data_IF_876023843463
#
_entry.id   IF_876023843463
#
_cell.length_a   1.000
_cell.length_b   1.000
_cell.length_c   1.000
_cell.angle_alpha   90.00
_cell.angle_beta   90.00
_cell.angle_gamma   90.00
#
_symmetry.space_group_name_H-M   'P 1'
#
loop_
_entity.id
_entity.type
_entity.pdbx_description
1 polymer ?
#
# COMPACT_ATOMS: atom_id res chain seq x y z
N UNK A 1 -4.85 -5.02 10.09
CA UNK A 1 -4.33 -4.05 10.10
C UNK A 1 -4.49 -3.26 11.92
N UNK A 2 -2.86 -2.76 12.03
CA UNK A 2 -2.96 -2.22 12.89
C UNK A 2 -3.93 -0.39 12.97
N UNK A 3 -4.75 -0.08 13.95
CA UNK A 3 -5.37 1.30 13.71
C UNK A 3 -4.45 2.16 14.37
N UNK A 4 -4.87 3.59 13.30
CA UNK A 4 -4.00 4.78 13.69
C UNK A 4 -4.65 5.01 15.37
N UNK A 5 -3.66 6.20 15.67
CA UNK A 5 -4.17 6.63 17.38
C UNK A 5 -4.14 7.92 16.65
N UNK A 6 -5.01 9.45 16.65
CA UNK A 6 -4.73 10.62 16.80
C UNK A 6 -4.93 11.51 17.84
N UNK A 7 -4.10 12.09 18.42
CA UNK A 7 -4.42 13.09 19.23
C UNK A 7 -5.01 14.41 18.84
N UNK A 8 -6.16 15.09 19.27
CA UNK A 8 -6.45 16.50 19.13
C UNK A 8 -6.61 17.31 20.11
N UNK A 9 -6.09 18.49 20.02
CA UNK A 9 -5.54 19.08 21.17
C UNK A 9 -6.40 20.63 20.16
N UNK A 10 -6.46 21.75 21.17
CA UNK A 10 -7.25 22.91 21.17
C UNK A 10 -6.40 23.70 21.89
N UNK A 11 -6.15 24.82 20.83
CA UNK A 11 -4.98 25.87 21.08
C UNK A 11 -5.63 27.05 21.11
N UNK A 12 -5.81 28.01 22.00
CA UNK A 12 -6.74 29.21 21.91
C UNK A 12 -6.39 30.44 22.82
N UNK A 13 -6.47 31.74 22.01
CA UNK A 13 -6.10 33.05 23.18
C UNK A 13 -7.67 33.68 23.45
N UNK A 14 -7.19 34.51 24.97
CA UNK A 14 -8.74 34.65 25.62
C UNK A 14 -8.99 35.93 24.51
N UNK A 15 -8.22 36.69 23.93
CA UNK A 15 -8.82 38.21 23.44
C UNK A 15 -9.76 38.24 22.06
N UNK A 16 -9.78 37.07 21.82
CA UNK A 16 -10.84 36.84 20.65
C UNK A 16 -12.03 36.84 21.37
N UNK A 17 -13.00 37.46 20.65
CA UNK A 17 -14.93 37.43 21.45
C UNK A 17 -15.53 35.90 20.73
N UNK A 18 -15.29 34.96 19.92
CA UNK A 18 -15.70 33.87 19.59
C UNK A 18 -15.51 32.83 20.40
N UNK A 19 -16.95 32.14 20.68
CA UNK A 19 -17.18 31.01 21.84
C UNK A 19 -16.18 29.49 21.41
N UNK A 20 -14.87 29.77 22.32
CA UNK A 20 -13.68 29.23 22.01
C UNK A 20 -14.23 27.43 22.42
N UNK A 21 -15.15 27.32 23.39
CA UNK A 21 -15.38 26.14 23.90
C UNK A 21 -16.47 25.31 22.83
N UNK A 22 -17.47 26.43 22.38
CA UNK A 22 -18.17 25.23 21.45
C UNK A 22 -17.11 24.86 20.53
N UNK A 23 -16.59 25.91 20.02
CA UNK A 23 -16.54 25.91 18.60
C UNK A 23 -15.19 24.23 18.68
N UNK A 24 -14.11 24.01 19.76
CA UNK A 24 -13.54 23.20 19.74
C UNK A 24 -14.46 21.60 20.11
N UNK A 25 -15.39 21.95 20.68
CA UNK A 25 -16.33 21.12 21.23
C UNK A 25 -16.94 20.39 19.34
N UNK A 26 -17.08 21.13 18.86
CA UNK A 26 -17.59 20.76 17.51
C UNK A 26 -16.97 20.21 16.69
N UNK A 27 -15.50 20.53 16.16
CA UNK A 27 -14.16 20.23 16.01
C UNK A 27 -14.01 18.83 16.61
N UNK A 28 -14.03 18.61 17.80
CA UNK A 28 -14.27 17.53 18.48
C UNK A 28 -14.89 16.30 18.83
N UNK A 29 -16.50 16.70 18.54
CA UNK A 29 -17.60 15.81 18.03
C UNK A 29 -17.07 15.95 15.84
N UNK A 30 -16.57 16.11 15.41
CA UNK A 30 -16.44 15.81 14.11
C UNK A 30 -15.80 15.05 13.73
N UNK A 31 -14.61 15.60 14.35
CA UNK A 31 -13.22 13.91 14.81
C UNK A 31 -13.58 12.93 15.20
N UNK A 32 -14.45 12.96 15.88
CA UNK A 32 -15.36 11.21 16.77
C UNK A 32 -15.72 10.72 15.42
N UNK A 33 -16.80 11.22 14.93
CA UNK A 33 -17.43 10.68 13.51
C UNK A 33 -16.45 10.35 12.54
N UNK A 34 -15.19 10.91 12.11
CA UNK A 34 -14.65 10.46 11.46
C UNK A 34 -13.75 9.88 12.17
N UNK A 35 -13.39 9.26 13.38
CA UNK A 35 -12.59 8.08 14.13
C UNK A 35 -13.92 6.65 13.31
N UNK A 36 -14.81 7.17 13.83
CA UNK A 36 -15.65 5.73 13.81
C UNK A 36 -15.99 5.12 11.70
N UNK A 37 -16.13 6.39 11.17
CA UNK A 37 -15.83 6.18 9.82
C UNK A 37 -14.80 5.87 9.46
N UNK A 38 -13.86 6.38 9.63
CA UNK A 38 -12.34 5.81 8.65
C UNK A 38 -11.44 5.25 9.56
N UNK A 39 -12.07 4.76 11.08
CA UNK A 39 -11.54 3.75 11.96
C UNK A 39 -9.92 4.18 12.59
N UNK A 40 -9.96 4.81 12.80
CA UNK A 40 -8.43 5.39 14.24
C UNK A 40 -9.45 5.79 15.21
N UNK A 41 -8.26 5.45 16.19
CA UNK A 41 -8.84 6.05 17.56
C UNK A 41 -8.20 7.16 17.84
N UNK A 42 -9.27 8.07 18.37
CA UNK A 42 -9.15 9.66 19.01
C UNK A 42 -8.62 9.66 20.40
N UNK A 43 -7.91 10.63 20.64
CA UNK A 43 -7.58 11.04 22.11
C UNK A 43 -7.50 12.61 22.28
N UNK A 44 -8.74 12.64 22.76
CA UNK A 44 -8.99 14.64 22.87
C UNK A 44 -8.42 14.84 23.94
N UNK A 45 -7.50 15.99 24.21
CA UNK A 45 -7.18 16.76 25.34
C UNK A 45 -8.14 17.48 25.81
N UNK A 46 -8.59 17.59 27.18
CA UNK A 46 -9.60 17.71 27.66
C UNK A 46 -8.93 19.24 27.85
N UNK A 47 -8.35 19.84 28.09
CA UNK A 47 -8.05 21.47 28.23
C UNK A 47 -7.42 22.15 27.50
N UNK A 48 -7.82 23.19 27.31
CA UNK A 48 -7.52 24.38 25.92
C UNK A 48 -5.93 24.44 26.48
N UNK A 49 -5.03 24.73 25.37
CA UNK A 49 -3.73 25.15 25.88
C UNK A 49 -3.82 26.41 25.40
N UNK A 50 -3.09 27.17 26.39
CA UNK A 50 -2.87 28.81 26.25
C UNK A 50 -1.52 29.52 26.04
N UNK A 51 -1.19 28.94 27.30
CA UNK A 51 0.65 29.78 27.59
C UNK A 51 1.36 28.28 27.13
N UNK A 52 2.81 28.50 26.91
CA UNK A 52 3.74 27.45 26.47
C UNK A 52 3.44 26.02 27.29
N UNK A 53 3.46 25.90 28.85
CA UNK A 53 3.33 25.24 30.20
C UNK A 53 2.10 24.20 29.54
N UNK A 54 0.89 24.92 29.46
CA UNK A 54 -0.21 24.18 28.97
C UNK A 54 0.62 23.68 27.94
N UNK A 55 1.22 23.93 26.49
CA UNK A 55 1.52 23.32 25.56
C UNK A 55 2.33 21.69 26.15
N UNK A 56 3.42 22.00 26.74
CA UNK A 56 4.11 20.83 27.38
C UNK A 56 3.41 19.56 28.48
N UNK A 57 2.45 20.29 29.29
CA UNK A 57 1.48 19.14 29.77
C UNK A 57 0.67 18.30 28.78
N UNK A 58 0.41 19.07 27.82
CA UNK A 58 -0.59 18.52 26.29
C UNK A 58 0.42 17.39 25.39
N UNK A 59 1.68 17.89 25.24
CA UNK A 59 2.56 17.03 24.62
C UNK A 59 2.64 15.89 25.34
N UNK A 60 3.22 15.78 26.41
CA UNK A 60 3.65 14.87 27.50
C UNK A 60 2.54 13.81 27.28
N UNK A 61 1.04 14.57 27.77
CA UNK A 61 0.20 13.25 27.81
C UNK A 61 -0.20 12.78 26.40
N UNK A 62 0.06 13.76 25.37
CA UNK A 62 -0.37 12.80 24.01
C UNK A 62 0.52 11.77 23.81
N UNK A 63 2.02 11.92 24.18
CA UNK A 63 3.25 10.73 24.36
C UNK A 63 3.08 9.89 25.16
N UNK A 64 2.49 9.93 26.11
CA UNK A 64 2.04 8.86 27.38
C UNK A 64 0.86 8.35 26.54
N UNK A 65 0.01 8.87 25.78
CA UNK A 65 -1.10 7.72 24.95
C UNK A 65 -0.72 7.38 23.71
N UNK A 66 0.35 7.26 23.90
CA UNK A 66 1.59 7.01 22.42
C UNK A 66 0.45 7.21 20.73
N UNK A 67 0.50 8.12 20.39
CA UNK A 67 0.04 8.77 19.72
C UNK A 67 0.56 8.31 17.96
N UNK A 68 0.03 8.63 16.78
CA UNK A 68 0.69 8.90 16.06
C UNK A 68 0.41 10.01 15.14
N UNK A 69 -0.37 10.72 15.63
CA UNK A 69 -0.45 11.98 14.52
C UNK A 69 -1.23 12.78 15.60
N UNK A 70 -0.14 13.74 15.67
CA UNK A 70 -0.81 15.08 16.83
C UNK A 70 -1.51 16.13 15.84
N UNK A 71 -3.24 16.19 15.94
CA UNK A 71 -3.74 17.19 15.22
C UNK A 71 -4.20 18.46 16.03
N UNK A 72 -3.32 19.74 15.94
CA UNK A 72 -3.34 21.17 16.97
C UNK A 72 -4.37 21.91 16.03
N UNK A 73 -5.81 21.61 16.70
CA UNK A 73 -7.10 22.45 16.01
C UNK A 73 -6.60 23.83 16.65
N UNK A 74 -5.88 24.91 15.92
CA UNK A 74 -6.54 26.62 16.31
C UNK A 74 -8.07 27.38 16.88
N UNK A 75 -8.19 27.00 17.81
CA UNK A 75 -9.53 27.35 18.02
C UNK A 75 -9.78 28.79 17.73
N UNK A 76 -8.85 29.46 18.41
CA UNK A 76 -8.54 30.71 17.91
C UNK A 76 -7.19 31.35 17.56
N UNK A 77 -6.93 32.26 17.70
CA UNK A 77 -5.28 32.85 17.49
C UNK A 77 -5.03 32.67 18.49
N UNK A 78 -3.54 31.70 18.53
CA UNK A 78 -2.83 31.08 19.50
C UNK A 78 -1.37 31.80 20.01
N UNK A 79 -0.73 32.07 20.96
CA UNK A 79 0.47 32.60 20.93
C UNK A 79 2.02 31.37 20.35
N UNK A 80 3.06 32.53 19.05
CA UNK A 80 3.73 31.38 18.78
C UNK A 80 4.62 30.67 19.31
N UNK A 81 4.71 31.10 20.59
CA UNK A 81 5.76 30.13 21.73
C UNK A 81 5.25 29.02 21.78
N UNK A 82 4.01 28.48 21.64
CA UNK A 82 3.20 26.97 21.63
C UNK A 82 3.61 26.00 20.38
N UNK A 83 4.11 27.10 19.03
CA UNK A 83 4.44 25.84 18.00
C UNK A 83 5.69 25.02 18.20
N UNK A 84 6.61 25.91 18.67
CA UNK A 84 8.32 24.94 18.85
C UNK A 84 7.83 23.81 20.01
N UNK A 85 7.29 23.67 21.02
CA UNK A 85 6.52 22.57 21.78
C UNK A 85 6.09 21.38 21.15
N UNK A 86 4.72 22.01 20.69
CA UNK A 86 3.92 21.23 19.59
C UNK A 86 4.48 20.25 18.53
N UNK A 87 5.02 20.87 17.61
CA UNK A 87 5.60 20.03 16.85
C UNK A 87 6.87 20.02 16.43
N UNK A 88 7.30 19.70 18.28
CA UNK A 88 8.49 18.81 18.64
C UNK A 88 7.87 17.34 19.43
N UNK A 89 6.70 17.34 19.02
CA UNK A 89 6.43 15.69 19.68
C UNK A 89 7.12 15.22 19.03
N UNK A 90 6.92 13.34 20.02
CA UNK A 90 8.19 12.37 19.71
C UNK A 90 6.85 11.05 19.07
N UNK A 91 7.83 10.69 18.38
CA UNK A 91 6.88 9.43 17.96
C UNK A 91 5.69 9.53 16.93
N UNK A 92 4.91 10.69 16.88
CA UNK A 92 4.35 11.44 15.99
C UNK A 92 4.24 11.96 15.32
N UNK A 93 3.77 12.15 14.04
CA UNK A 93 3.42 13.53 12.51
C UNK A 93 2.84 14.23 13.69
N UNK A 94 2.69 15.89 12.88
CA UNK A 94 1.98 16.81 13.21
C UNK A 94 0.79 17.48 12.07
N UNK A 95 -0.19 18.13 12.42
CA UNK A 95 -1.09 18.58 11.47
C UNK A 95 -1.43 19.64 12.58
N UNK A 96 -1.54 20.89 12.09
CA UNK A 96 -2.48 22.45 12.15
C UNK A 96 -3.53 22.56 11.70
N UNK A 97 -4.62 22.72 12.37
CA UNK A 97 -6.06 22.54 11.69
C UNK A 97 -6.57 24.10 12.33
N UNK A 98 -7.33 25.10 11.19
CA UNK A 98 -7.63 26.65 11.37
C UNK A 98 -9.19 26.08 11.13
N UNK A 99 -10.17 26.75 11.62
CA UNK A 99 -11.57 27.04 10.95
C UNK A 99 -11.86 28.27 10.71
N UNK A 100 -12.83 27.86 9.22
CA UNK A 100 -13.29 29.61 9.07
C UNK A 100 -13.74 30.52 10.10
N UNK A 101 -13.69 31.92 9.84
CA UNK A 101 -14.68 33.06 10.39
C UNK A 101 -15.66 32.68 10.77
N UNK A 102 -16.46 33.06 11.81
CA UNK A 102 -17.52 33.57 11.78
C UNK A 102 -18.34 34.90 10.92
N UNK A 103 -19.67 34.98 11.89
CA UNK A 103 -20.19 36.68 11.44
C UNK A 103 -19.12 37.43 12.00
N UNK A 104 -18.64 38.64 12.56
CA UNK A 104 -18.06 39.32 13.33
C UNK A 104 -19.16 40.05 14.12
N UNK A 105 -18.48 40.10 15.64
CA UNK A 105 -18.84 40.44 16.92
C UNK A 105 -18.65 41.61 17.10
N UNK A 106 -19.39 42.38 17.43
CA UNK A 106 -19.06 43.75 17.38
C UNK A 106 -18.66 44.70 16.66
N UNK A 107 -18.12 43.80 15.70
CA UNK A 107 -17.21 44.00 14.58
C UNK A 107 -15.65 43.68 14.99
N UNK A 108 -15.45 42.78 15.67
CA UNK A 108 -14.13 42.27 15.59
C UNK A 108 -14.62 40.43 14.74
N UNK A 109 -13.19 40.02 14.51
CA UNK A 109 -12.85 38.50 14.04
C UNK A 109 -12.72 37.99 15.37
N UNK A 110 -14.09 36.57 15.39
CA UNK A 110 -14.37 36.08 16.30
C UNK A 110 -13.06 35.21 16.71
N UNK A 111 -12.49 34.69 15.64
CA UNK A 111 -11.23 33.26 16.20
C UNK A 111 -9.94 34.00 15.96
N UNK A 112 -9.88 34.43 14.63
CA UNK A 112 -8.71 34.66 14.10
C UNK A 112 -7.24 33.31 13.71
N UNK A 113 -8.32 32.01 14.11
CA UNK A 113 -7.62 31.08 13.66
C UNK A 113 -6.88 30.71 12.48
N UNK A 114 -7.40 31.19 11.26
CA UNK A 114 -6.03 30.70 9.98
C UNK A 114 -4.77 31.64 10.15
N UNK A 115 -5.22 33.07 10.50
CA UNK A 115 -3.65 33.64 11.25
C UNK A 115 -2.69 33.24 12.02
N UNK A 116 -3.49 32.03 13.12
CA UNK A 116 -2.94 31.39 14.08
C UNK A 116 -2.01 30.25 13.01
N UNK A 117 -2.00 29.59 12.45
CA UNK A 117 -1.47 28.31 11.42
C UNK A 117 -0.90 29.25 10.99
N UNK A 118 -1.14 29.99 10.06
CA UNK A 118 -0.17 30.59 8.87
C UNK A 118 1.66 31.03 10.31
N UNK A 119 1.14 31.92 10.96
CA UNK A 119 2.26 32.04 11.91
C UNK A 119 2.97 30.55 12.52
N UNK A 120 2.53 30.21 13.27
CA UNK A 120 3.13 28.82 13.92
C UNK A 120 3.62 27.88 12.53
N UNK A 121 2.77 27.86 11.36
CA UNK A 121 3.79 27.28 10.43
C UNK A 121 5.09 28.02 9.90
N UNK A 122 5.17 29.35 9.97
CA UNK A 122 6.18 29.75 9.48
C UNK A 122 6.92 29.82 10.53
N UNK A 123 6.92 30.11 11.48
CA UNK A 123 7.66 29.42 13.01
C UNK A 123 8.71 28.03 12.38
N UNK A 124 7.57 26.95 12.71
CA UNK A 124 8.38 25.64 11.91
C UNK A 124 9.28 26.04 11.07
N UNK A 125 9.30 26.69 9.72
CA UNK A 125 9.59 26.64 8.93
C UNK A 125 10.82 27.29 8.62
N UNK A 126 10.97 28.50 9.94
CA UNK A 126 11.81 29.30 9.87
C UNK A 126 13.12 29.05 10.95
N UNK A 127 12.46 28.34 12.20
CA UNK A 127 12.79 28.44 13.22
C UNK A 127 13.01 26.87 13.62
N UNK A 128 12.68 25.93 13.45
CA UNK A 128 12.70 24.52 13.62
C UNK A 128 13.41 23.94 12.01
N UNK A 129 13.94 24.53 11.13
CA UNK A 129 14.35 24.45 9.69
C UNK A 129 15.04 22.73 10.27
N UNK A 130 16.12 23.08 10.92
CA UNK A 130 17.39 22.18 11.01
C UNK A 130 16.49 20.86 12.01
N UNK A 131 16.01 20.79 12.52
CA UNK A 131 14.64 19.51 12.69
C UNK A 131 14.01 18.41 11.65
N UNK A 132 14.03 19.96 10.52
CA UNK A 132 13.27 19.08 9.72
C UNK A 132 11.76 18.46 9.75
N UNK A 133 10.97 18.87 10.29
CA UNK A 133 9.63 18.51 10.91
C UNK A 133 9.20 19.02 9.73
N UNK A 134 7.88 18.29 9.40
CA UNK A 134 6.98 18.50 8.45
C UNK A 134 5.45 18.57 9.09
N UNK A 135 5.04 19.30 8.29
CA UNK A 135 3.56 19.68 9.72
C UNK A 135 2.62 19.67 8.11
N UNK A 136 1.49 18.91 8.68
CA UNK A 136 0.67 18.88 7.65
C UNK A 136 -0.73 20.57 8.23
N UNK A 137 -1.14 20.92 7.17
CA UNK A 137 -2.39 22.06 7.29
C UNK A 137 -3.56 21.40 6.87
N UNK A 138 -4.56 22.14 7.82
CA UNK A 138 -5.92 21.57 7.63
C UNK A 138 -7.12 23.49 7.53
N UNK A 139 -7.48 23.09 6.73
CA UNK A 139 -8.67 24.25 7.20
C UNK A 139 -10.19 23.92 6.71
N UNK A 140 -11.58 24.50 7.51
CA UNK A 140 -12.64 24.20 7.17
C UNK A 140 -13.24 23.91 8.51
N UNK A 141 -14.71 23.29 8.68
CA UNK A 141 -15.18 22.67 9.64
C UNK A 141 -14.97 21.27 9.59
N UNK A 142 -15.05 20.32 10.26
CA UNK A 142 -15.13 19.41 10.31
C UNK A 142 -16.14 18.62 9.67
N UNK A 143 -16.91 18.59 9.37
CA UNK A 143 -17.91 18.09 8.21
C UNK A 143 -17.76 18.40 6.63
N UNK A 144 -16.77 19.50 6.40
CA UNK A 144 -16.36 19.84 4.80
C UNK A 144 -15.61 18.81 4.31
N UNK A 145 -16.32 18.89 2.86
CA UNK A 145 -15.62 17.61 1.69
C UNK A 145 -14.35 17.70 1.49
N UNK A 146 -13.40 18.75 1.85
CA UNK A 146 -12.42 19.03 1.45
C UNK A 146 -11.60 18.90 2.92
N UNK A 147 -11.96 19.03 3.99
CA UNK A 147 -11.28 18.41 5.31
C UNK A 147 -11.25 16.77 5.31
N UNK A 148 -12.80 16.62 4.74
CA UNK A 148 -13.01 15.21 5.19
C UNK A 148 -11.70 14.30 4.18
N UNK A 149 -11.71 14.78 2.80
CA UNK A 149 -11.14 14.24 2.35
C UNK A 149 -9.19 14.24 2.78
N UNK A 150 -9.00 15.32 2.71
CA UNK A 150 -7.57 15.46 3.51
C UNK A 150 -7.05 14.22 4.84
N UNK A 151 -8.52 14.89 5.35
CA UNK A 151 -8.31 13.36 7.03
C UNK A 151 -7.87 12.33 5.95
N UNK A 152 -8.75 11.93 5.47
CA UNK A 152 -8.80 10.42 5.06
C UNK A 152 -7.21 9.97 4.14
N UNK A 153 -6.72 11.26 3.71
CA UNK A 153 -5.79 10.61 2.80
C UNK A 153 -4.37 10.98 3.70
N UNK A 154 -4.40 11.66 4.89
CA UNK A 154 -3.62 11.60 6.36
C UNK A 154 -3.68 10.02 7.05
N UNK A 155 -4.62 9.66 7.03
CA UNK A 155 -4.87 8.18 8.00
C UNK A 155 -4.79 7.06 7.16
N UNK A 156 -5.21 7.34 5.96
CA UNK A 156 -4.21 6.36 4.84
C UNK A 156 -3.43 5.81 5.05
N UNK A 157 -1.74 7.16 4.63
CA UNK A 157 -1.08 7.42 4.26
C UNK A 157 0.04 6.89 5.97
N UNK A 158 -0.82 7.06 7.02
CA UNK A 158 -0.25 6.53 8.28
C UNK A 158 -0.26 5.87 8.77
N UNK A 159 -1.71 5.29 7.95
CA UNK A 159 -1.85 3.72 8.63
C UNK A 159 -0.73 2.70 8.00
N UNK A 160 -0.89 3.08 7.15
CA UNK A 160 0.06 2.30 5.83
C UNK A 160 1.50 1.90 6.19
N UNK A 161 2.02 3.59 7.02
CA UNK A 161 3.53 3.49 7.44
C UNK A 161 3.38 2.84 8.87
N UNK A 162 2.08 3.10 9.63
CA UNK A 162 2.41 2.39 11.05
C UNK A 162 2.64 1.09 10.34
N UNK A 163 1.29 0.17 9.61
CA UNK A 163 0.89 -1.19 9.23
C UNK A 163 2.62 -1.85 8.89
N UNK A 164 3.12 -1.22 7.78
CA UNK A 164 4.96 -1.72 7.34
C UNK A 164 5.64 -1.73 8.33
N UNK A 165 5.68 -1.03 9.42
CA UNK A 165 6.65 -0.93 10.81
C UNK A 165 6.66 -2.06 11.55
N UNK A 166 5.29 -2.63 11.20
CA UNK A 166 4.66 -3.77 12.16
C UNK A 166 4.69 -4.96 11.41
N UNK A 167 5.06 -4.97 10.38
CA UNK A 167 5.66 -6.20 9.18
C UNK A 167 6.03 -7.21 9.28
N UNK A 168 5.60 -8.69 8.98
CA UNK A 168 7.09 -9.45 8.99
C UNK A 168 6.30 -10.17 7.57
N UNK A 169 7.93 -10.34 6.91
CA UNK A 169 8.34 -10.34 5.61
C UNK A 169 9.26 -11.73 5.79
N UNK A 170 8.45 -13.18 4.74
CA UNK A 170 9.71 -13.84 4.63
C UNK A 170 9.81 -13.91 3.16
N UNK A 171 10.72 -14.81 2.80
CA UNK A 171 11.95 -14.42 1.97
C UNK A 171 11.98 -16.34 1.74
N UNK A 172 11.82 -16.94 0.52
CA UNK A 172 11.69 -18.30 0.03
C UNK A 172 12.52 -18.29 -0.99
N UNK A 173 13.74 -19.39 -1.19
CA UNK A 173 14.64 -19.32 -1.96
C UNK A 173 15.21 -18.89 -2.56
N UNK A 174 15.20 -17.54 -2.12
CA UNK A 174 15.97 -16.42 -2.58
C UNK A 174 15.87 -15.45 -3.84
N UNK A 175 16.02 -14.77 -4.30
CA UNK A 175 16.20 -13.74 -5.43
C UNK A 175 16.13 -15.16 -6.58
N UNK A 176 15.27 -15.01 -7.61
CA UNK A 176 15.69 -15.92 -9.15
C UNK A 176 16.79 -15.96 -9.79
N UNK A 177 17.13 -17.18 -10.24
CA UNK A 177 18.59 -16.25 -10.88
C UNK A 177 18.42 -15.68 -12.17
N UNK A 178 19.48 -14.87 -12.71
CA UNK A 178 19.28 -13.98 -13.61
C UNK A 178 18.90 -12.74 -13.17
N UNK A 179 17.83 -12.59 -12.53
CA UNK A 179 17.17 -11.26 -11.52
C UNK A 179 18.01 -10.37 -10.69
N UNK A 180 18.71 -9.63 -11.57
CA UNK A 180 19.99 -8.97 -10.42
C UNK A 180 19.47 -7.99 -10.20
N UNK A 181 18.43 -7.27 -10.72
CA UNK A 181 18.03 -5.89 -10.63
C UNK A 181 16.91 -5.89 -9.24
N UNK A 182 16.61 -7.68 -8.99
CA UNK A 182 15.59 -7.31 -7.70
C UNK A 182 16.48 -7.59 -6.28
N UNK A 183 17.67 -7.80 -6.52
CA UNK A 183 17.98 -7.99 -4.89
C UNK A 183 17.83 -6.27 -3.70
N UNK A 184 17.90 -6.42 -3.11
CA UNK A 184 17.39 -5.53 -2.43
C UNK A 184 19.29 -5.49 -1.52
N UNK A 185 18.61 -4.41 -0.36
CA UNK A 185 19.95 -4.32 1.01
C UNK A 185 18.50 -4.34 2.04
N UNK A 186 18.45 -4.81 3.00
CA UNK A 186 17.99 -4.91 4.12
C UNK A 186 18.14 -3.88 5.46
N UNK A 187 19.36 -3.38 5.24
CA UNK A 187 19.80 -2.14 6.12
C UNK A 187 18.84 -0.89 5.22
N UNK A 188 18.72 -0.99 3.52
CA UNK A 188 18.09 -0.05 3.41
C UNK A 188 16.55 0.28 4.14
N UNK A 189 16.01 -0.96 3.75
CA UNK A 189 14.74 -1.49 4.28
C UNK A 189 14.53 -0.60 5.55
N UNK A 190 15.20 -1.76 6.64
CA UNK A 190 15.48 -0.69 8.11
C UNK A 190 15.69 0.42 8.64
N UNK A 191 16.64 1.14 7.51
CA UNK A 191 16.41 2.70 7.65
C UNK A 191 15.70 3.25 7.27
N UNK A 192 14.45 2.54 6.26
CA UNK A 192 13.11 3.55 5.65
C UNK A 192 12.33 3.47 6.42
N UNK A 193 11.80 1.99 7.10
CA UNK A 193 10.90 1.04 7.36
C UNK A 193 11.13 0.39 9.16
N UNK A 194 11.46 1.44 9.86
CA UNK A 194 12.62 0.62 11.22
C UNK A 194 10.83 -0.03 11.86
N UNK A 195 11.60 -1.35 12.31
CA UNK A 195 10.36 -1.99 12.49
C UNK A 195 10.06 -3.03 11.72
N UNK A 196 10.92 -3.20 11.05
CA UNK A 196 9.77 -4.40 9.29
C UNK A 196 10.92 -5.63 10.11
N UNK A 197 10.22 -6.71 10.50
CA UNK A 197 10.65 -7.95 10.14
C UNK A 197 11.07 -8.69 8.81
N UNK A 198 12.20 -8.81 8.59
CA UNK A 198 12.25 -10.04 7.46
C UNK A 198 13.02 -11.18 8.10
N UNK A 199 12.55 -12.29 7.11
CA UNK A 199 13.45 -14.12 7.14
C UNK A 199 13.85 -13.83 6.22
N UNK A 200 14.94 -14.14 5.70
CA UNK A 200 15.68 -14.39 4.40
C UNK A 200 15.89 -16.64 4.42
N UNK A 201 15.53 -16.92 5.77
CA UNK A 201 16.62 -18.17 5.76
C UNK A 201 15.53 -19.63 5.27
N UNK A 202 14.38 -19.25 4.92
CA UNK A 202 13.32 -20.19 4.50
C UNK A 202 13.89 -20.87 3.36
N UNK A 203 14.40 -22.10 2.90
CA UNK A 203 14.55 -22.90 2.13
C UNK A 203 13.22 -23.52 1.62
N UNK A 204 13.44 -23.70 -0.33
CA UNK A 204 12.10 -24.42 -0.04
C UNK A 204 12.03 -25.99 -0.18
N UNK A 205 12.83 -26.30 0.67
CA UNK A 205 12.89 -27.98 0.73
C UNK A 205 11.88 -27.68 2.12
N UNK A 206 11.63 -26.98 2.74
CA UNK A 206 11.15 -26.56 3.81
C UNK A 206 9.47 -26.71 3.64
N UNK A 207 9.03 -26.05 2.39
CA UNK A 207 8.20 -25.88 1.86
C UNK A 207 7.67 -27.32 0.56
N UNK A 208 8.89 -27.81 0.10
CA UNK A 208 8.42 -29.07 -0.70
C UNK A 208 8.15 -30.26 0.57
N UNK A 209 8.89 -30.72 1.67
CA UNK A 209 9.42 -31.51 2.08
C UNK A 209 7.25 -31.52 2.81
N UNK A 210 6.58 -30.73 2.87
CA UNK A 210 5.72 -30.21 4.14
C UNK A 210 4.52 -30.16 3.04
N UNK A 211 4.53 -29.56 1.71
CA UNK A 211 3.57 -30.22 0.47
C UNK A 211 3.56 -31.53 0.30
N UNK A 212 4.93 -32.31 0.00
CA UNK A 212 4.52 -33.66 -0.24
C UNK A 212 4.18 -35.05 0.80
N UNK A 213 4.11 -34.05 1.70
CA UNK A 213 3.87 -35.18 3.40
C UNK A 213 2.00 -35.07 3.38
N UNK A 214 1.03 -34.21 2.79
CA UNK A 214 -0.38 -34.08 2.96
C UNK A 214 -0.84 -35.53 2.01
N UNK A 215 -1.91 -36.06 2.53
CA UNK A 215 -2.71 -37.12 1.74
C UNK A 215 -3.35 -36.82 0.74
N UNK A 216 -4.17 -37.52 -0.08
CA UNK A 216 -5.02 -36.90 -0.84
C UNK A 216 -6.42 -36.83 -0.61
N UNK A 217 -6.45 -36.98 0.59
CA UNK A 217 -8.18 -36.54 1.29
C UNK A 217 -7.91 -35.02 2.01
N UNK A 218 -6.34 -35.02 2.45
CA UNK A 218 -6.66 -33.88 2.72
C UNK A 218 -6.44 -31.96 1.95
N UNK A 219 -5.84 -32.82 0.68
CA UNK A 219 -6.01 -31.66 -0.48
C UNK A 219 -7.56 -31.77 -1.75
N UNK A 220 -7.71 -32.61 -1.52
CA UNK A 220 -9.47 -32.84 -2.24
C UNK A 220 -9.98 -31.85 -2.43
N UNK A 221 -10.82 -31.01 -1.25
CA UNK A 221 -11.89 -29.99 -0.73
C UNK A 221 -10.64 -28.38 -1.34
N UNK A 222 -9.46 -28.96 -1.80
CA UNK A 222 -8.78 -27.43 -1.89
C UNK A 222 -9.38 -27.41 -3.58
N UNK A 223 -8.58 -28.50 -4.08
CA UNK A 223 -8.82 -28.85 -5.51
C UNK A 223 -10.17 -28.93 -6.41
N UNK A 224 -10.66 -29.15 -5.42
CA UNK A 224 -12.10 -29.06 -6.03
C UNK A 224 -12.49 -27.36 -5.80
N UNK A 225 -12.18 -26.68 -4.71
CA UNK A 225 -12.37 -25.30 -4.41
C UNK A 225 -11.76 -24.76 -5.52
N UNK A 226 -10.43 -24.93 -5.83
CA UNK A 226 -9.60 -23.93 -7.40
C UNK A 226 -10.46 -24.47 -8.43
N UNK A 227 -10.79 -25.37 -8.53
CA UNK A 227 -11.64 -25.46 -9.88
C UNK A 227 -12.87 -24.58 -9.92
N UNK A 228 -13.63 -24.50 -8.72
CA UNK A 228 -14.84 -24.47 -8.89
C UNK A 228 -15.10 -22.43 -8.55
N UNK A 229 -13.79 -21.95 -7.86
CA UNK A 229 -13.58 -20.76 -8.21
C UNK A 229 -13.12 -20.31 -9.84
N UNK A 230 -13.44 -21.17 -10.45
CA UNK A 230 -12.91 -20.35 -11.77
C UNK A 230 -14.06 -21.09 -13.28
N UNK A 231 -13.50 -20.32 -14.30
CA UNK A 231 -13.58 -20.99 -15.56
C UNK A 231 -13.61 -22.26 -16.16
N UNK A 232 -12.64 -22.81 -15.15
CA UNK A 232 -12.58 -24.53 -15.50
C UNK A 232 -10.74 -24.27 -16.27
N UNK A 233 -10.74 -25.46 -17.04
CA UNK A 233 -9.55 -25.57 -17.49
C UNK A 233 -9.23 -24.86 -18.98
N UNK A 234 -8.12 -24.34 -19.10
CA UNK A 234 -8.13 -23.81 -20.07
C UNK A 234 -6.99 -24.77 -21.23
N UNK A 235 -6.17 -25.83 -20.71
CA UNK A 235 -5.69 -27.28 -20.92
C UNK A 235 -5.32 -28.19 -20.45
N UNK A 236 -5.26 -29.41 -20.81
CA UNK A 236 -5.22 -30.71 -19.90
C UNK A 236 -4.09 -31.00 -19.22
N UNK A 237 -3.06 -30.27 -19.38
CA UNK A 237 -1.96 -30.11 -18.58
C UNK A 237 -2.04 -28.93 -17.25
N UNK A 238 -2.65 -28.05 -17.20
CA UNK A 238 -2.89 -27.55 -16.04
C UNK A 238 -3.61 -28.71 -15.38
N UNK A 239 -4.73 -29.31 -15.70
CA UNK A 239 -5.59 -30.47 -14.91
C UNK A 239 -4.51 -31.38 -14.32
N UNK A 240 -3.30 -31.66 -14.86
CA UNK A 240 -2.43 -32.54 -14.49
C UNK A 240 -1.98 -32.03 -13.22
N UNK A 241 -1.61 -30.95 -13.20
CA UNK A 241 -0.59 -30.42 -12.16
C UNK A 241 -1.36 -29.48 -10.99
N UNK A 242 -2.99 -29.46 -10.66
CA UNK A 242 -3.68 -29.37 -10.01
C UNK A 242 -3.23 -29.20 -8.60
N UNK A 243 -2.88 -30.97 -8.69
CA UNK A 243 -2.67 -31.38 -7.42
C UNK A 243 -1.55 -30.95 -6.51
N UNK A 244 -0.69 -30.87 -7.49
CA UNK A 244 0.78 -30.33 -7.30
C UNK A 244 0.29 -28.53 -6.31
N UNK A 245 -0.37 -27.82 -7.26
CA UNK A 245 -0.78 -26.48 -6.39
C UNK A 245 -1.47 -26.49 -5.35
N UNK A 246 -2.74 -27.80 -5.46
CA UNK A 246 -3.49 -28.01 -3.72
C UNK A 246 -2.87 -27.92 -2.51
N UNK A 247 -1.65 -28.88 -3.27
CA UNK A 247 -0.49 -29.34 -2.02
C UNK A 247 0.68 -27.80 -1.23
N UNK A 248 1.12 -27.40 -2.44
CA UNK A 248 1.91 -26.17 -2.44
C UNK A 248 1.03 -24.34 -1.58
N UNK A 249 -0.15 -24.76 -2.09
CA UNK A 249 -1.31 -23.77 -1.49
C UNK A 249 -1.51 -24.01 0.00
N UNK A 250 -1.75 -25.15 0.51
CA UNK A 250 -2.15 -25.58 1.80
C UNK A 250 -0.69 -25.96 2.45
N UNK A 251 0.18 -25.99 1.83
CA UNK A 251 2.08 -25.33 3.03
C UNK A 251 2.37 -24.14 2.77
N UNK A 252 2.16 -23.34 1.79
CA UNK A 252 2.10 -22.06 2.41
C UNK A 252 1.58 -21.35 3.07
N UNK A 253 -0.11 -21.61 3.07
CA UNK A 253 -1.24 -21.29 3.82
C UNK A 253 -0.72 -21.29 5.37
N UNK A 254 -0.22 -22.70 5.77
CA UNK A 254 0.10 -23.07 7.32
C UNK A 254 1.58 -22.74 7.16
N UNK A 255 2.12 -22.46 6.85
CA UNK A 255 3.80 -21.68 7.22
C UNK A 255 3.65 -20.32 7.23
N UNK A 256 2.60 -19.60 6.50
CA UNK A 256 2.67 -18.34 6.64
C UNK A 256 1.67 -17.77 8.06
N UNK A 257 0.46 -18.82 8.61
CA UNK A 257 0.17 -19.08 9.35
C UNK A 257 1.06 -19.00 10.76
N UNK A 258 1.93 -20.19 10.29
CA UNK A 258 2.55 -20.42 12.12
C UNK A 258 3.97 -19.59 11.50
N UNK A 259 4.33 -18.63 10.79
CA UNK A 259 5.30 -17.57 11.15
C UNK A 259 4.52 -16.27 11.22
N UNK A 260 3.22 -16.21 11.35
CA UNK A 260 2.68 -14.64 11.54
C UNK A 260 2.70 -13.89 10.16
N UNK A 261 3.28 -14.14 9.15
CA UNK A 261 3.66 -13.65 7.66
C UNK A 261 2.79 -12.70 7.41
N UNK A 262 2.82 -11.61 7.03
CA UNK A 262 2.10 -10.57 5.90
C UNK A 262 2.10 -10.88 4.75
N UNK A 263 3.54 -11.20 4.64
CA UNK A 263 4.16 -10.78 3.08
C UNK A 263 4.86 -12.33 2.90
N UNK A 264 4.95 -12.70 1.68
CA UNK A 264 6.12 -13.60 1.60
C UNK A 264 6.79 -13.45 -0.20
N UNK A 265 7.81 -13.22 -0.17
CA UNK A 265 8.92 -13.39 -1.48
C UNK A 265 9.05 -14.53 -1.43
N UNK A 266 8.65 -15.71 -3.10
CA UNK A 266 8.59 -16.64 -3.82
C UNK A 266 9.81 -16.61 -4.45
N UNK A 267 10.99 -17.85 -4.46
CA UNK A 267 11.65 -18.20 -5.37
C UNK A 267 10.82 -19.01 -6.34
N UNK A 268 10.12 -18.17 -7.35
CA UNK A 268 9.09 -19.50 -8.09
C UNK A 268 9.65 -20.01 -8.96
N UNK A 269 10.84 -19.87 -9.47
CA UNK A 269 11.37 -21.21 -10.48
C UNK A 269 13.18 -20.87 -10.02
N UNK A 270 13.79 -21.83 -10.72
CA UNK A 270 13.81 -22.80 -11.43
C UNK A 270 13.18 -23.68 -10.75
N UNK A 271 13.48 -24.38 -9.12
CA UNK A 271 13.53 -25.01 -8.52
C UNK A 271 12.14 -26.17 -8.63
N UNK A 272 10.87 -25.60 -8.54
CA UNK A 272 9.54 -25.93 -8.71
C UNK A 272 9.77 -26.38 -10.45
N UNK A 273 9.87 -25.91 -11.23
CA UNK A 273 10.42 -26.73 -12.87
C UNK A 273 11.25 -27.90 -12.48
N UNK A 274 12.28 -27.60 -12.09
CA UNK A 274 13.27 -28.99 -11.68
C UNK A 274 13.09 -29.66 -10.81
N UNK A 275 11.73 -29.85 -9.82
CA UNK A 275 11.41 -30.95 -9.23
C UNK A 275 10.08 -31.76 -9.73
N UNK A 276 9.06 -30.60 -9.75
CA UNK A 276 7.82 -31.00 -10.27
C UNK A 276 7.08 -30.51 -12.13
N UNK A 277 8.06 -30.32 -13.08
CA UNK A 277 8.11 -29.24 -13.84
C UNK A 277 6.35 -28.68 -13.93
N UNK A 278 7.12 -28.00 -12.86
CA UNK A 278 5.23 -26.92 -12.36
C UNK A 278 5.63 -25.42 -11.98
N UNK A 279 4.32 -25.03 -12.35
CA UNK A 279 4.85 -23.29 -11.44
C UNK A 279 3.66 -22.90 -10.67
N UNK A 280 4.07 -22.08 -9.24
CA UNK A 280 3.56 -22.18 -8.28
C UNK A 280 2.58 -20.95 -8.34
N UNK A 281 2.51 -20.04 -9.60
CA UNK A 281 1.47 -19.10 -9.72
C UNK A 281 0.43 -18.86 -9.45
N UNK A 282 -0.24 -19.92 -9.44
CA UNK A 282 -1.91 -19.66 -9.52
C UNK A 282 -1.97 -20.12 -7.86
N UNK A 283 -1.06 -20.08 -7.19
CA UNK A 283 -0.74 -20.62 -5.65
C UNK A 283 -0.67 -18.73 -4.92
N UNK A 284 0.45 -18.35 -5.61
CA UNK A 284 0.50 -16.81 -5.27
C UNK A 284 -0.86 -16.37 -5.37
N UNK A 285 -1.24 -15.93 -6.23
CA UNK A 285 -3.15 -15.49 -7.03
C UNK A 285 -4.15 -15.63 -6.04
N UNK A 286 -3.73 -17.09 -5.22
CA UNK A 286 -5.05 -17.45 -4.45
C UNK A 286 -4.79 -16.77 -3.25
N UNK A 287 -3.49 -17.11 -2.79
CA UNK A 287 -2.60 -16.19 -1.64
C UNK A 287 -3.07 -15.05 -1.15
N UNK A 288 -2.94 -14.22 -2.58
CA UNK A 288 -3.54 -12.45 -2.96
C UNK A 288 -4.90 -12.08 -2.50
N UNK A 289 -5.65 -13.01 -3.44
CA UNK A 289 -7.21 -12.70 -2.69
C UNK A 289 -7.50 -13.16 -1.48
N UNK A 290 -7.02 -14.00 -0.52
CA UNK A 290 -7.17 -14.20 0.70
C UNK A 290 -6.39 -13.27 1.75
N UNK A 291 -5.66 -12.40 1.00
CA UNK A 291 -4.86 -11.17 1.70
C UNK A 291 -3.31 -11.36 1.96
N UNK A 292 -3.16 -12.44 1.91
CA UNK A 292 -1.89 -12.10 2.29
C UNK A 292 -0.85 -11.70 0.65
N UNK A 293 -0.18 -10.90 1.07
CA UNK A 293 0.70 -10.47 -0.28
C UNK A 293 1.80 -11.59 -0.05
N UNK A 294 1.78 -11.70 -1.75
CA UNK A 294 2.59 -13.00 -2.32
C UNK A 294 3.40 -12.67 -3.36
N UNK A 295 4.59 -11.92 -3.39
CA UNK A 295 5.62 -11.06 -4.26
C UNK A 295 6.47 -12.77 -5.23
N UNK A 296 6.54 -12.66 -6.41
CA UNK A 296 7.17 -13.46 -7.42
C UNK A 296 8.43 -13.45 -7.55
N UNK A 297 9.32 -14.13 -7.69
CA UNK A 297 10.85 -14.10 -7.97
C UNK A 297 11.69 -13.83 -7.39
N UNK A 298 11.59 -13.81 -5.90
CA UNK A 298 11.87 -13.69 -4.50
C UNK A 298 12.15 -11.96 -4.24
N UNK A 299 11.34 -11.41 -4.87
CA UNK A 299 11.06 -9.92 -4.73
C UNK A 299 10.61 -9.15 -3.55
N UNK A 300 11.67 -8.86 -2.84
CA UNK A 300 11.49 -8.70 -1.12
C UNK A 300 10.83 -7.08 -1.59
N UNK A 301 11.40 -6.16 -2.37
CA UNK A 301 10.94 -5.06 -2.30
C UNK A 301 9.57 -4.66 -3.15
N UNK A 302 9.28 -5.59 -4.29
CA UNK A 302 7.90 -5.57 -4.54
C UNK A 302 6.78 -6.14 -3.45
N UNK A 303 7.18 -7.28 -2.34
CA UNK A 303 6.31 -7.34 -1.01
C UNK A 303 6.10 -6.05 -0.17
N UNK A 304 6.79 -5.47 -0.33
CA UNK A 304 6.82 -4.32 0.55
C UNK A 304 6.17 -3.47 -0.11
N UNK A 305 6.16 -2.76 -1.60
CA UNK A 305 5.64 -2.15 -2.27
C UNK A 305 4.20 -2.54 -2.36
N UNK A 306 3.65 -3.88 -2.27
CA UNK A 306 2.38 -4.78 -2.26
C UNK A 306 1.56 -4.16 -1.07
N UNK A 307 2.47 -4.44 0.54
CA UNK A 307 1.59 -4.10 1.50
C UNK A 307 1.57 -3.13 1.66
N UNK A 308 2.49 -1.91 1.29
CA UNK A 308 2.33 -0.42 1.16
C UNK A 308 0.55 -0.08 0.47
N UNK A 309 0.61 -0.26 -1.02
CA UNK A 309 -0.68 -0.18 -1.42
C UNK A 309 -1.53 -0.58 -0.89
N UNK A 310 -1.30 -2.34 -0.27
CA UNK A 310 -2.71 -3.03 0.23
C UNK A 310 -3.55 -1.88 1.32
N UNK A 311 -1.93 -1.49 2.62
CA UNK A 311 -2.61 -0.57 3.49
C UNK A 311 -3.28 0.73 2.79
N UNK A 312 -2.83 1.14 2.33
CA UNK A 312 -2.97 2.99 1.61
C UNK A 312 -4.51 2.60 1.19
N UNK A 313 -4.65 1.46 0.21
CA UNK A 313 -6.22 1.32 -0.42
C UNK A 313 -7.04 0.56 0.94
N UNK A 314 -6.95 0.70 1.86
CA UNK A 314 -7.80 -0.14 3.14
C UNK A 314 -7.83 -1.56 3.26
N UNK A 315 -6.65 -2.18 2.78
CA UNK A 315 -6.71 -3.65 2.41
C UNK A 315 -7.02 -4.60 0.97
N UNK A 316 -7.48 -3.46 -0.04
CA UNK A 316 -7.32 -4.04 -1.30
C UNK A 316 -6.43 -4.71 -1.27
N UNK A 317 -6.78 -5.92 -2.73
CA UNK A 317 -6.20 -6.68 -3.07
C UNK A 317 -5.09 -6.11 -4.04
N UNK A 318 -3.88 -6.49 -3.79
CA UNK A 318 -2.58 -6.02 -4.67
C UNK A 318 -2.03 -7.34 -5.51
N UNK A 319 -1.35 -7.23 -6.38
CA UNK A 319 -1.18 -7.67 -7.87
C UNK A 319 -0.01 -7.30 -8.12
N UNK A 320 1.40 -8.62 -8.70
CA UNK A 320 2.53 -8.06 -8.91
C UNK A 320 2.87 -8.60 -10.94
N UNK A 321 3.00 -7.28 -11.26
CA UNK A 321 3.10 -7.05 -12.78
C UNK A 321 4.05 -6.61 -13.64
N UNK A 322 4.83 -7.20 -14.59
CA UNK A 322 5.56 -6.53 -15.52
C UNK A 322 4.91 -5.64 -16.78
N UNK A 323 5.92 -4.88 -16.86
CA UNK A 323 5.81 -3.87 -18.32
C UNK A 323 6.02 -4.92 -19.20
N UNK A 324 5.37 -5.06 -20.05
CA UNK A 324 5.82 -5.79 -21.11
C UNK A 324 5.78 -5.53 -22.41
N UNK A 325 4.77 -4.59 -23.07
CA UNK A 325 4.99 -4.01 -23.86
C UNK A 325 4.22 -2.58 -23.73
N UNK A 326 3.98 -1.61 -24.95
CA UNK A 326 3.79 -0.38 -24.74
C UNK A 326 3.08 0.15 -26.42
N UNK A 327 2.45 0.62 -26.67
CA UNK A 327 1.59 1.17 -27.63
C UNK A 327 1.74 2.89 -28.18
N UNK A 328 1.99 3.12 -28.95
CA UNK A 328 2.29 4.90 -29.23
C UNK A 328 1.16 5.30 -29.79
N UNK A 329 0.16 4.49 -30.21
CA UNK A 329 -1.02 4.72 -31.52
C UNK A 329 -2.15 5.13 -30.65
N UNK A 330 -2.16 4.15 -29.53
CA UNK A 330 -3.85 4.40 -29.05
C UNK A 330 -3.24 5.19 -27.07
N UNK A 331 -1.76 5.27 -27.01
CA UNK A 331 -1.16 5.90 -25.53
C UNK A 331 -1.27 4.42 -24.66
N UNK A 332 -1.28 3.53 -24.56
CA UNK A 332 -1.53 2.36 -23.54
C UNK A 332 -0.18 1.63 -23.58
N UNK A 333 -0.29 0.96 -22.03
CA UNK A 333 1.15 0.04 -22.30
C UNK A 333 0.41 -1.61 -21.88
N UNK A 334 0.66 -2.43 -21.79
CA UNK A 334 0.84 -3.61 -21.23
C UNK A 334 1.57 -4.15 -19.98
N UNK A 335 0.72 -4.52 -18.82
CA UNK A 335 1.14 -5.15 -17.60
C UNK A 335 0.75 -6.42 -18.29
N UNK A 336 1.60 -7.39 -17.81
CA UNK A 336 1.23 -8.59 -17.65
C UNK A 336 2.50 -9.08 -16.58
N UNK A 337 1.78 -10.79 -16.66
CA UNK A 337 2.57 -11.83 -15.96
C UNK A 337 1.99 -13.22 -16.05
N UNK A 338 3.22 -13.96 -15.51
CA UNK A 338 2.96 -15.77 -16.08
C UNK A 338 1.44 -16.32 -14.98
N UNK A 339 1.00 -15.62 -14.82
CA UNK A 339 -0.46 -15.80 -14.00
C UNK A 339 -0.41 -15.85 -12.33
N UNK A 340 0.17 -15.09 -11.62
CA UNK A 340 -0.08 -15.31 -10.18
C UNK A 340 -1.07 -13.81 -9.53
N UNK A 341 -2.04 -13.29 -10.71
CA UNK A 341 -2.93 -12.46 -10.21
C UNK A 341 -3.89 -12.83 -9.29
N UNK A 342 -4.47 -12.01 -8.82
CA UNK A 342 -5.60 -12.65 -7.96
C UNK A 342 -6.84 -11.85 -9.14
N UNK A 343 -7.53 -13.02 -8.56
CA UNK A 343 -9.17 -13.18 -9.27
C UNK A 343 -10.12 -11.92 -9.00
N UNK A 344 -9.54 -10.62 -7.99
CA UNK A 344 -9.96 -9.50 -7.80
C UNK A 344 -10.09 -8.82 -9.37
N UNK A 345 -8.87 -8.93 -9.98
CA UNK A 345 -9.15 -8.17 -11.05
C UNK A 345 -9.62 -8.52 -12.40
N UNK A 346 -10.60 -9.88 -12.76
CA UNK A 346 -11.33 -9.77 -13.23
C UNK A 346 -12.74 -11.25 -12.88
N UNK A 347 -13.14 -10.10 -11.75
CA UNK A 347 -14.62 -10.49 -11.80
C UNK A 347 -16.01 -10.32 -12.72
N UNK A 348 -15.78 -9.96 -13.50
CA UNK A 348 -16.91 -10.02 -14.40
C UNK A 348 -16.34 -10.83 -15.84
N UNK A 349 -15.04 -11.55 -15.96
CA UNK A 349 -14.64 -12.24 -17.39
C UNK A 349 -14.57 -14.00 -16.75
N UNK A 350 -13.95 -13.39 -15.23
CA UNK A 350 -13.29 -14.68 -14.67
C UNK A 350 -12.29 -15.03 -15.06
N UNK A 351 -11.21 -16.11 -14.82
CA UNK A 351 -10.20 -16.77 -15.01
C UNK A 351 -9.97 -18.14 -15.54
N UNK A 352 -9.48 -18.82 -16.29
CA UNK A 352 -9.35 -20.06 -16.55
C UNK A 352 -7.97 -20.49 -15.69
N UNK A 353 -7.86 -21.85 -15.65
CA UNK A 353 -6.70 -22.83 -15.10
C UNK A 353 -5.75 -23.44 -16.34
N UNK A 354 -4.67 -22.65 -16.69
CA UNK A 354 -3.98 -22.86 -17.49
C UNK A 354 -2.41 -23.12 -17.72
N UNK A 355 -1.63 -23.40 -18.31
CA UNK A 355 -0.41 -23.55 -18.15
C UNK A 355 0.39 -22.02 -18.31
N UNK A 356 1.73 -22.52 -17.18
CA UNK A 356 2.53 -21.63 -17.34
C UNK A 356 3.58 -21.10 -18.74
N UNK A 357 2.92 -20.31 -19.63
CA UNK A 357 3.14 -19.82 -20.77
C UNK A 357 4.82 -19.02 -20.88
N UNK A 358 5.14 -18.99 -19.90
CA UNK A 358 6.59 -18.29 -19.30
C UNK A 358 7.75 -18.60 -20.55
N UNK A 359 8.54 -18.12 -21.03
CA UNK A 359 9.83 -18.93 -21.78
C UNK A 359 10.87 -19.63 -20.27
N UNK A 360 10.65 -19.72 -19.42
CA UNK A 360 11.97 -19.94 -17.83
C UNK A 360 10.71 -21.67 -17.89
N UNK A 361 9.58 -21.97 -18.27
CA UNK A 361 9.38 -23.60 -17.59
C UNK A 361 9.92 -24.14 -19.52
N UNK A 362 10.85 -23.94 -20.22
CA UNK A 362 11.04 -24.33 -21.45
C UNK A 362 12.09 -25.06 -21.32
N UNK A 363 11.94 -26.68 -21.36
CA UNK A 363 12.63 -27.52 -22.09
C UNK A 363 12.55 -27.41 -23.97
N UNK A 364 13.79 -27.45 -23.94
CA UNK A 364 13.78 -27.22 -25.80
C UNK A 364 13.37 -28.25 -26.37
N UNK A 365 13.17 -29.84 -25.80
CA UNK A 365 12.91 -30.57 -26.94
C UNK A 365 11.24 -31.43 -26.61
N UNK A 366 10.27 -30.80 -25.30
CA UNK A 366 9.66 -31.16 -25.09
C UNK A 366 7.83 -30.29 -25.21
N UNK A 367 7.89 -29.23 -26.33
CA UNK A 367 7.15 -28.58 -26.48
C UNK A 367 6.28 -27.37 -25.80
N UNK A 368 5.44 -26.80 -25.79
CA UNK A 368 4.37 -26.20 -24.75
C UNK A 368 3.78 -27.21 -23.94
N UNK A 369 3.63 -28.05 -24.32
CA UNK A 369 2.93 -29.27 -23.22
C UNK A 369 3.31 -29.88 -22.19
N UNK A 370 5.11 -29.53 -21.80
CA UNK A 370 5.78 -29.64 -20.37
C UNK A 370 6.36 -28.52 -19.98
N UNK A 371 5.32 -27.18 -20.14
CA UNK A 371 5.58 -26.07 -19.40
C UNK A 371 4.41 -25.93 -18.63
N UNK A 372 4.63 -26.89 -17.43
CA UNK A 372 2.99 -27.78 -16.83
C UNK A 372 3.37 -26.57 -15.65
N UNK A 373 2.45 -25.93 -14.96
CA UNK A 373 2.20 -25.27 -13.19
C UNK A 373 0.79 -24.97 -13.65
N UNK A 374 0.33 -24.72 -12.83
CA UNK A 374 -1.53 -24.24 -13.14
C UNK A 374 -1.33 -22.86 -12.81
N UNK A 375 -0.94 -21.86 -13.57
CA UNK A 375 -1.56 -20.42 -14.04
C UNK A 375 -2.38 -19.80 -13.84
N UNK A 376 -3.13 -18.42 -13.59
CA UNK A 376 -3.98 -17.97 -13.86
C UNK A 376 -4.70 -17.41 -15.09
N UNK A 377 -4.78 -17.97 -16.21
CA UNK A 377 -5.06 -17.38 -17.60
C UNK A 377 -6.08 -16.35 -17.26
N UNK A 378 -6.40 -15.13 -17.19
CA UNK A 378 -6.84 -14.13 -17.32
C UNK A 378 -7.07 -12.64 -17.76
N UNK A 379 -7.82 -11.61 -18.33
CA UNK A 379 -8.08 -10.42 -19.12
C UNK A 379 -8.41 -9.70 -17.69
N UNK A 380 -7.65 -8.76 -17.56
CA UNK A 380 -8.10 -7.50 -16.56
C UNK A 380 -9.70 -6.97 -17.06
N UNK A 381 -10.71 -6.62 -15.70
CA UNK A 381 -11.46 -5.71 -16.14
C UNK A 381 -11.39 -4.72 -16.10
N UNK A 382 -11.82 -3.43 -16.78
CA UNK A 382 -11.58 -2.37 -17.02
C UNK A 382 -11.65 -1.74 -15.66
N UNK A 383 -10.78 -0.97 -14.88
CA UNK A 383 -10.95 -0.62 -13.59
C UNK A 383 -9.09 0.68 -13.95
N UNK A 384 -10.48 1.78 -12.89
CA UNK A 384 -8.85 2.65 -12.67
C UNK A 384 -7.29 1.77 -11.54
N UNK A 385 -6.35 1.78 -11.95
CA UNK A 385 -5.63 1.63 -11.10
C UNK A 385 -4.31 2.56 -10.58
N UNK A 386 -3.96 2.01 -9.52
CA UNK A 386 -2.40 2.87 -8.93
C UNK A 386 -1.40 1.92 -9.01
N UNK A 387 -0.10 1.75 -9.35
CA UNK A 387 0.84 0.96 -9.30
C UNK A 387 2.08 1.67 -8.96
N UNK A 388 2.74 1.09 -8.15
CA UNK A 388 3.96 2.16 -7.12
C UNK A 388 4.97 0.78 -6.92
N UNK A 389 6.30 1.56 -7.26
CA UNK A 389 7.58 0.40 -6.76
C UNK A 389 8.58 1.29 -5.92
N UNK A 390 8.87 0.96 -4.76
CA UNK A 390 10.33 1.02 -4.50
C UNK A 390 11.59 0.95 -5.26
N UNK A 391 12.35 2.18 -4.90
CA UNK A 391 13.63 1.69 -5.84
C UNK A 391 14.49 0.75 -4.81
N UNK A 392 15.15 0.31 -5.39
CA UNK A 392 16.59 -0.92 -4.80
C UNK A 392 17.29 -0.18 -3.54
N UNK A 393 17.72 1.09 -3.38
CA UNK A 393 18.20 1.67 -2.69
C UNK A 393 16.63 2.31 -1.26
N UNK A 394 15.37 2.22 -2.10
CA UNK A 394 14.46 2.81 -1.17
C UNK A 394 14.45 4.21 -0.52
N UNK A 395 15.06 4.37 -1.72
CA UNK A 395 15.20 6.54 -1.39
C UNK A 395 14.19 6.88 -2.30
N UNK A 396 13.67 5.98 -3.38
CA UNK A 396 12.93 6.83 -4.08
C UNK A 396 11.49 6.08 -4.39
N UNK A 397 10.67 6.32 -4.93
CA UNK A 397 9.45 5.63 -5.62
C UNK A 397 8.45 5.92 -7.06
N UNK A 398 8.23 4.77 -7.85
CA UNK A 398 7.76 5.43 -8.94
C UNK A 398 6.54 5.37 -8.54
N UNK A 399 5.43 6.23 -8.78
CA UNK A 399 3.93 5.90 -8.91
C UNK A 399 3.46 6.52 -9.97
N UNK A 400 2.78 5.39 -10.45
CA UNK A 400 1.83 5.31 -11.86
C UNK A 400 0.56 5.26 -11.34
N UNK A 401 -0.61 6.06 -12.26
CA UNK A 401 -2.05 5.80 -12.55
C UNK A 401 -2.13 5.48 -13.84
N UNK A 402 -3.90 4.87 -14.29
CA UNK A 402 -3.59 4.44 -15.37
C UNK A 402 -5.38 3.78 -15.18
N UNK A 403 -5.97 3.60 -16.23
CA UNK A 403 -6.78 2.88 -16.38
C UNK A 403 -7.03 1.43 -17.01
N UNK A 404 -7.36 0.13 -16.31
CA UNK A 404 -7.36 -1.01 -17.13
C UNK A 404 -8.33 -0.90 -18.43
N UNK A 405 -8.13 -1.40 -19.63
CA UNK A 405 -8.91 -0.88 -21.30
C UNK A 405 -9.15 -2.41 -21.62
N UNK A 406 -10.31 -3.16 -22.39
CA UNK A 406 -10.33 -3.93 -23.26
C UNK A 406 -10.15 -3.77 -25.09
N UNK A 407 -9.27 -3.25 -25.29
CA UNK A 407 -9.03 -2.98 -26.51
C UNK A 407 -9.12 -4.18 -27.61
N UNK A 408 -9.20 -3.52 -28.92
CA UNK A 408 -9.37 -4.53 -29.95
C UNK A 408 -7.93 -5.25 -30.32
N UNK A 409 -7.68 -5.83 -29.32
CA UNK A 409 -5.56 -6.10 -29.42
C UNK A 409 -5.29 -7.27 -29.35
N UNK A 410 -4.08 -7.99 -29.55
CA UNK A 410 -3.74 -9.56 -29.41
C UNK A 410 -3.72 -9.90 -28.47
N UNK A 411 -4.11 -10.60 -27.27
CA UNK A 411 -3.78 -10.88 -26.01
C UNK A 411 -2.84 -12.12 -25.84
N UNK A 412 -1.92 -12.00 -24.46
CA UNK A 412 -1.17 -13.25 -24.20
C UNK A 412 -1.85 -14.04 -23.05
N UNK A 413 -1.28 -15.18 -22.97
CA UNK A 413 -1.88 -16.11 -22.43
C UNK A 413 -1.33 -15.50 -20.71
N UNK A 414 -1.67 -15.81 -19.65
CA UNK A 414 -1.22 -15.30 -18.22
C UNK A 414 -2.43 -14.34 -17.75
N UNK A 415 -1.91 -13.74 -16.87
CA UNK A 415 -2.45 -12.52 -16.09
C UNK A 415 -2.43 -10.73 -16.74
N UNK A 416 -2.85 -10.58 -17.56
CA UNK A 416 -2.85 -9.23 -18.29
C UNK A 416 -3.86 -8.46 -18.43
N UNK A 417 -3.47 -7.35 -18.92
CA UNK A 417 -4.49 -5.47 -18.92
C UNK A 417 -3.69 -4.75 -19.39
N UNK A 418 -3.81 -4.30 -20.48
CA UNK A 418 -3.63 -2.99 -21.36
C UNK A 418 -4.16 -1.63 -20.46
N UNK A 419 -3.62 -0.97 -20.31
CA UNK A 419 -3.87 0.03 -19.22
C UNK A 419 -3.75 1.01 -19.91
N UNK A 420 -4.55 2.33 -20.30
CA UNK A 420 -4.15 3.56 -20.71
C UNK A 420 -4.79 4.64 -19.95
N UNK A 421 -5.15 6.50 -19.81
CA UNK A 421 -5.10 6.60 -19.45
C UNK A 421 -4.16 7.66 -18.22
N UNK A 422 -2.68 6.91 -18.99
CA UNK A 422 -1.45 7.04 -17.81
C UNK A 422 -1.09 8.52 -17.33
N UNK A 423 -1.22 8.28 -15.76
CA UNK A 423 0.14 9.25 -15.22
C UNK A 423 1.02 9.02 -14.31
N UNK A 424 2.12 9.57 -14.46
CA UNK A 424 3.02 9.83 -13.75
C UNK A 424 3.15 10.87 -12.13
N UNK A 425 3.26 10.00 -11.37
CA UNK A 425 3.02 11.11 -10.25
C UNK A 425 1.79 12.08 -10.37
N UNK A 426 0.74 11.58 -11.07
CA UNK A 426 -0.62 12.52 -11.37
C UNK A 426 -0.63 12.97 -11.96
N UNK A 427 0.57 13.23 -12.71
CA UNK A 427 0.48 14.33 -13.68
C UNK A 427 -0.13 12.88 -15.36
N UNK A 428 -0.67 13.78 -16.23
CA UNK A 428 -0.86 12.99 -17.52
C UNK A 428 0.98 12.35 -18.14
N UNK A 429 0.78 11.35 -19.13
CA UNK A 429 2.32 10.69 -19.29
C UNK A 429 1.87 10.33 -20.80
N UNK A 430 2.49 10.50 -21.62
CA UNK A 430 2.49 9.60 -22.99
C UNK A 430 3.14 8.12 -22.17
N UNK A 431 2.82 6.98 -23.22
CA UNK A 431 3.20 5.89 -23.14
C UNK A 431 4.73 6.00 -23.20
N UNK A 432 5.36 6.72 -24.21
CA UNK A 432 6.48 6.40 -24.54
C UNK A 432 7.02 7.30 -23.35
N UNK A 433 7.13 8.55 -23.11
CA UNK A 433 7.59 9.00 -21.94
C UNK A 433 7.10 8.09 -20.38
N UNK A 434 6.38 7.55 -20.48
CA UNK A 434 6.53 6.64 -19.29
C UNK A 434 7.58 5.81 -18.96
N UNK A 435 7.48 5.16 -20.38
CA UNK A 435 9.00 4.57 -20.72
C UNK A 435 10.11 4.58 -20.59
N UNK A 436 10.26 5.54 -21.51
CA UNK A 436 11.46 6.58 -21.42
C UNK A 436 11.61 6.70 -20.06
N UNK A 437 11.07 7.26 -19.23
CA UNK A 437 11.25 7.61 -17.91
C UNK A 437 11.82 6.14 -16.85
N UNK A 438 11.05 5.08 -16.87
CA UNK A 438 10.90 4.05 -15.95
C UNK A 438 12.63 3.39 -16.39
N UNK A 439 12.88 3.60 -18.26
CA UNK A 439 14.29 2.70 -18.51
C UNK A 439 15.40 3.39 -18.38
N UNK A 440 15.18 4.84 -18.47
CA UNK A 440 16.38 5.66 -17.88
C UNK A 440 16.48 6.04 -16.12
N UNK A 441 15.69 6.05 -15.53
CA UNK A 441 15.64 6.25 -14.00
C UNK A 441 16.24 4.45 -13.45
N UNK A 442 16.41 3.53 -14.50
CA UNK A 442 16.29 2.07 -13.75
C UNK A 442 15.66 1.55 -12.55
N UNK A 443 14.21 1.82 -12.59
CA UNK A 443 13.78 1.12 -11.72
C UNK A 443 13.31 -0.10 -12.76
N UNK A 444 13.18 -1.07 -11.65
CA UNK A 444 12.70 -2.63 -11.45
C UNK A 444 12.28 -3.05 -12.43
N UNK A 445 12.03 -4.04 -13.03
CA UNK A 445 11.27 -4.55 -14.22
C UNK A 445 9.64 -4.83 -12.96
N UNK A 446 9.22 -4.95 -12.37
CA UNK A 446 8.36 -5.42 -11.43
C UNK A 446 7.12 -4.28 -10.72
N UNK A 447 5.99 -4.41 -11.20
CA UNK A 447 5.07 -3.29 -10.90
C UNK A 447 3.85 -3.91 -10.00
N UNK A 448 4.16 -3.50 -8.40
CA UNK A 448 2.66 -3.61 -7.76
C UNK A 448 1.65 -3.05 -8.42
N UNK A 449 0.96 -3.38 -8.47
CA UNK A 449 -0.69 -2.86 -9.13
C UNK A 449 -1.94 -2.71 -7.65
N UNK A 450 -2.68 -2.16 -7.60
CA UNK A 450 -3.79 -1.88 -6.53
C UNK A 450 -5.34 -1.46 -7.82
N UNK A 451 -6.62 -2.01 -7.60
CA UNK A 451 -7.32 -1.41 -8.43
C UNK A 451 -7.92 0.20 -7.20
N UNK A 452 -8.27 0.84 -8.08
CA UNK A 452 -8.27 2.36 -7.82
C UNK A 452 -7.01 3.63 -7.91
N UNK A 453 -7.89 4.70 -7.44
CA UNK A 453 -6.88 5.99 -7.39
C UNK A 453 -6.59 5.96 -6.01
N UNK A 454 -5.30 5.69 -5.77
CA UNK A 454 -4.67 6.45 -4.77
C UNK A 454 -3.40 7.60 -4.47
N UNK A 455 -3.88 8.46 -5.78
CA UNK A 455 -2.29 9.08 -6.06
C UNK A 455 -2.14 10.03 -4.89
N UNK A 456 -2.94 10.79 -4.16
CA UNK A 456 -2.64 11.54 -3.13
C UNK A 456 -2.38 10.91 -2.08
N UNK A 457 -2.89 9.83 -1.44
CA UNK A 457 -2.41 8.83 -0.42
C UNK A 457 -0.93 8.44 -1.17
N UNK A 458 -0.34 8.14 -2.05
CA UNK A 458 1.11 7.98 -2.31
C UNK A 458 1.91 9.28 -2.04
N UNK A 459 1.60 10.03 -2.82
CA UNK A 459 2.24 11.55 -2.25
C UNK A 459 2.07 12.06 -0.36
N UNK A 460 1.34 11.78 0.20
CA UNK A 460 1.32 11.92 1.09
C UNK A 460 2.26 10.51 2.03
N UNK A 461 2.21 9.61 1.63
CA UNK A 461 2.88 8.20 1.79
C UNK A 461 4.15 8.99 1.85
N UNK A 462 4.77 9.42 0.65
CA UNK A 462 6.12 9.62 0.38
C UNK A 462 6.59 11.13 0.76
N UNK A 463 6.03 11.81 1.38
CA UNK A 463 5.95 13.13 1.93
C UNK A 463 6.63 12.87 3.46
#
# INVERSE_FOLDING_TARGET
>A
MKKLRIGLVGTSQLSFPGNKEAAFKACADAMQKHAETMGFELVVYPETVIVREDAVKAVKAMEDEKIDFLMVQHTSYSAGQLAPVLAKIQNANVGFWAIPEGEPIEGAVPFNSLCSINMHMGIVAHYLKDYKIKVKWFYGYGEDAEFTRRLQITVRALTAIKNLKCSRIGLVGGVAPGFNDLYDDERNLNRRFEGIYFNRLHEYSELKDKALAYSMDEIKLIMDNMVACSCGYADEAAKKTLEVSARFYKAYKEFIAENNYDAIAVSCWPKFQDDFKYSVCSVLGQLNDEGTVMACEGDVLSAVSMLALKYIAGGEVTTLMDLSAFDEKDETILLWHCGPAAARYCQKNGYKLGCNYSGMAHEPNMGLTARCGVARDMVFDDNPITVMRLSGECDKMIHMGGEFMLPDKFSFHGSRGWCGNLTLNGEKISAKDLLNTILVTGFQHHFPVVIGDYTDEIKEFAA
#
